data_IF_350517332378
#
_entry.id   IF_350517332378
#
_cell.length_a   1.000
_cell.length_b   1.000
_cell.length_c   1.000
_cell.angle_alpha   90.00
_cell.angle_beta   90.00
_cell.angle_gamma   90.00
#
_symmetry.space_group_name_H-M   'P 1'
#
loop_
_entity.id
_entity.type
_entity.pdbx_description
1 polymer ?
#
# COMPACT_ATOMS: atom_id res chain seq x y z
N UNK A 1 4.41 -15.82 -6.76
CA UNK A 1 5.62 -15.36 -7.41
C UNK A 1 5.14 -13.88 -7.19
N UNK A 2 6.19 -12.84 -7.39
CA UNK A 2 5.82 -11.58 -7.32
C UNK A 2 5.42 -10.98 -8.47
N UNK A 3 4.41 -9.78 -8.53
CA UNK A 3 4.27 -9.41 -10.08
C UNK A 3 5.26 -8.75 -10.37
N UNK A 4 5.56 -9.32 -11.73
CA UNK A 4 6.94 -8.07 -12.37
C UNK A 4 5.67 -7.56 -13.36
N UNK A 5 6.46 -6.08 -13.33
CA UNK A 5 5.61 -4.89 -14.52
C UNK A 5 6.78 -4.56 -15.15
N UNK A 6 6.74 -4.86 -16.73
CA UNK A 6 8.21 -4.53 -17.15
C UNK A 6 7.62 -3.02 -18.45
N UNK A 7 8.51 -1.79 -18.26
CA UNK A 7 7.90 -0.87 -18.86
C UNK A 7 8.71 -0.31 -20.08
N UNK A 8 8.49 -0.32 -21.29
CA UNK A 8 9.14 -0.43 -22.22
C UNK A 8 8.95 0.62 -23.24
N UNK A 9 9.78 1.38 -24.09
CA UNK A 9 9.64 2.52 -24.82
C UNK A 9 10.53 1.67 -26.12
N UNK A 10 9.47 1.29 -27.26
CA UNK A 10 10.13 0.14 -28.58
C UNK A 10 10.55 -1.00 -27.52
N UNK A 11 12.02 -1.49 -28.01
CA UNK A 11 12.66 -2.21 -27.76
C UNK A 11 13.19 -1.85 -26.43
N UNK A 12 13.62 -1.04 -26.15
CA UNK A 12 14.12 -0.13 -24.56
C UNK A 12 13.55 -0.57 -23.39
N UNK A 13 13.72 -1.64 -22.63
CA UNK A 13 13.34 -1.40 -20.95
C UNK A 13 13.79 -0.13 -20.08
N UNK A 14 12.87 0.23 -19.50
CA UNK A 14 12.95 2.01 -19.05
C UNK A 14 13.07 1.59 -17.89
N UNK A 15 12.30 0.56 -16.82
CA UNK A 15 12.11 0.34 -16.18
C UNK A 15 11.30 -1.17 -15.72
N UNK A 16 11.72 -2.14 -14.53
CA UNK A 16 11.20 -2.80 -14.25
C UNK A 16 10.45 -2.85 -12.32
N UNK A 17 9.39 -3.01 -12.60
CA UNK A 17 8.51 -3.02 -11.15
C UNK A 17 8.18 -4.43 -10.71
N UNK A 18 8.74 -4.59 -9.68
CA UNK A 18 8.40 -5.83 -8.65
C UNK A 18 7.58 -5.34 -7.42
N UNK A 19 6.03 -5.92 -7.80
CA UNK A 19 4.95 -5.79 -7.07
C UNK A 19 4.58 -6.81 -6.06
N UNK A 20 3.65 -7.20 -4.95
CA UNK A 20 3.43 -7.83 -3.86
C UNK A 20 1.81 -7.83 -4.08
N UNK A 21 1.43 -8.38 -3.70
CA UNK A 21 -0.58 -7.81 -3.86
C UNK A 21 -0.69 -9.33 -2.57
N UNK A 22 -1.43 -8.66 -1.63
CA UNK A 22 -2.46 -9.41 -0.77
C UNK A 22 -3.90 -9.23 -0.31
N UNK A 23 -4.96 -10.06 -0.34
CA UNK A 23 -6.54 -9.70 -0.04
C UNK A 23 -6.79 -9.90 1.18
N UNK A 24 -6.91 -9.62 1.99
CA UNK A 24 -7.19 -9.98 3.65
C UNK A 24 -8.79 -9.89 3.76
N UNK A 25 -9.43 -10.58 4.31
CA UNK A 25 -10.74 -10.91 4.47
C UNK A 25 -11.44 -10.33 5.76
N UNK A 26 -12.48 -9.85 6.23
CA UNK A 26 -13.14 -9.49 7.08
C UNK A 26 -12.64 -9.60 8.44
N UNK A 27 -12.17 -10.90 8.60
CA UNK A 27 -11.76 -11.42 9.60
C UNK A 27 -10.04 -11.76 9.87
N UNK A 28 -9.43 -10.76 8.65
CA UNK A 28 -8.10 -10.64 9.02
C UNK A 28 -7.65 -11.91 8.39
N UNK A 29 -8.26 -12.94 7.90
CA UNK A 29 -7.56 -13.76 7.38
C UNK A 29 -6.96 -13.39 5.74
N UNK A 30 -6.05 -14.27 5.36
CA UNK A 30 -5.54 -13.81 4.14
C UNK A 30 -6.33 -14.89 2.98
N UNK A 31 -7.36 -14.26 2.04
CA UNK A 31 -7.72 -15.04 0.88
C UNK A 31 -7.23 -15.39 -0.16
N UNK A 32 -6.04 -14.21 -0.59
CA UNK A 32 -5.48 -14.46 -1.60
C UNK A 32 -3.76 -13.80 -1.24
N UNK A 33 -2.79 -14.21 -1.71
CA UNK A 33 -1.70 -13.61 -1.72
C UNK A 33 -0.81 -14.10 -2.99
N UNK A 34 0.24 -13.15 -3.93
CA UNK A 34 1.14 -12.93 -4.35
C UNK A 34 2.63 -12.38 -4.26
N UNK A 35 3.37 -13.10 -4.04
CA UNK A 35 4.66 -12.63 -3.30
C UNK A 35 4.67 -13.46 -2.39
N UNK A 36 5.54 -12.41 -1.12
CA UNK A 36 5.64 -12.31 0.13
C UNK A 36 4.73 -11.58 1.04
N UNK A 37 3.55 -11.68 1.59
CA UNK A 37 2.37 -10.75 2.12
C UNK A 37 3.16 -10.49 3.39
N UNK A 38 4.62 -10.94 4.36
CA UNK A 38 5.44 -10.31 5.15
C UNK A 38 6.55 -9.36 4.61
N UNK A 39 6.30 -9.14 3.14
CA UNK A 39 7.25 -8.28 2.71
C UNK A 39 7.54 -6.63 3.34
N UNK A 40 8.86 -6.64 4.41
CA UNK A 40 9.05 -5.50 5.12
C UNK A 40 9.34 -4.60 3.96
N UNK A 41 8.62 -3.20 4.20
CA UNK A 41 8.70 -2.14 3.23
C UNK A 41 8.09 -0.66 4.51
N UNK A 42 8.56 0.31 3.97
CA UNK A 42 7.68 1.54 4.40
C UNK A 42 6.21 1.81 3.76
N UNK A 43 5.52 2.17 4.81
CA UNK A 43 4.09 2.39 4.36
C UNK A 43 3.82 3.57 3.36
N UNK A 44 4.80 4.82 3.69
CA UNK A 44 4.93 5.82 2.74
C UNK A 44 3.74 7.00 2.97
N UNK A 45 3.24 7.22 1.65
CA UNK A 45 2.14 8.06 1.76
C UNK A 45 0.70 7.47 1.81
N UNK A 46 0.68 5.84 2.22
CA UNK A 46 -0.66 5.29 2.60
C UNK A 46 -0.94 5.60 4.41
N UNK A 47 0.33 5.97 4.50
CA UNK A 47 -0.27 6.60 5.93
C UNK A 47 -0.94 7.08 6.31
N UNK A 48 -1.79 8.40 5.13
CA UNK A 48 -2.07 9.33 5.62
C UNK A 48 -3.53 9.02 6.33
N UNK A 49 -4.31 8.13 6.10
CA UNK A 49 -5.41 7.94 6.83
C UNK A 49 -5.27 7.93 8.31
N UNK A 50 -4.01 7.37 8.30
CA UNK A 50 -3.91 6.79 9.73
C UNK A 50 -3.39 7.91 10.52
N UNK A 51 -2.96 9.11 9.70
CA UNK A 51 -2.35 10.57 10.21
C UNK A 51 -3.73 10.80 10.63
N UNK A 52 -4.56 11.44 9.59
CA UNK A 52 -5.97 12.10 9.71
C UNK A 52 -6.72 11.46 10.95
N UNK A 53 -6.89 10.23 11.06
CA UNK A 53 -7.43 9.64 12.09
C UNK A 53 -7.36 10.18 13.49
N UNK A 54 -6.12 9.58 13.63
CA UNK A 54 -5.08 10.28 14.93
C UNK A 54 -5.60 11.95 14.87
N UNK A 55 -5.66 12.81 14.09
CA UNK A 55 -5.62 14.08 14.00
C UNK A 55 -6.91 14.62 14.47
N UNK A 56 -8.07 13.69 13.84
CA UNK A 56 -9.55 13.74 14.26
C UNK A 56 -9.41 13.41 15.78
N UNK A 57 -9.19 12.30 16.04
CA UNK A 57 -8.99 11.79 17.59
C UNK A 57 -8.63 12.77 18.47
N UNK A 58 -7.70 13.35 18.33
CA UNK A 58 -6.84 14.79 19.21
C UNK A 58 -7.86 15.56 18.68
N UNK A 59 -8.48 15.90 18.52
CA UNK A 59 -9.85 17.40 18.56
C UNK A 59 -9.10 18.16 16.79
N UNK A 60 -7.60 18.51 16.87
CA UNK A 60 -7.22 19.06 15.31
C UNK A 60 -8.25 19.65 14.49
N UNK A 61 -9.52 18.93 14.12
CA UNK A 61 -10.34 19.60 13.18
C UNK A 61 -11.66 20.01 13.63
N UNK A 62 -11.71 20.57 14.98
CA UNK A 62 -12.35 20.84 15.82
C UNK A 62 -12.27 22.70 15.86
N UNK A 63 -12.50 23.02 14.49
CA UNK A 63 -12.95 24.79 14.81
C UNK A 63 -14.21 25.32 15.90
N UNK A 64 -13.95 25.20 16.74
CA UNK A 64 -14.73 26.12 18.18
C UNK A 64 -15.88 26.92 17.27
N UNK A 65 -17.27 26.12 17.11
CA UNK A 65 -18.46 27.28 16.99
C UNK A 65 -18.31 28.02 18.67
#
# INVERSE_FOLDING_TARGET
MPIGCRVTRGDLTESIHVAYAVAVGGEGQVIFSTGDPNYLTCIRSSLKPFQAAASVKVGALMQRL
#
